data_IF_840177899265
#
_entry.id   IF_840177899265
#
_cell.length_a   1.000
_cell.length_b   1.000
_cell.length_c   1.000
_cell.angle_alpha   90.00
_cell.angle_beta   90.00
_cell.angle_gamma   90.00
#
_symmetry.space_group_name_H-M   'P 1'
#
loop_
_entity.id
_entity.type
_entity.pdbx_description
1 polymer ?
#
# COMPACT_ATOMS: atom_id res chain seq x y z
N UNK A 1 -39.49 40.16 -17.11
CA UNK A 1 -39.21 40.23 -15.79
C UNK A 1 -38.05 39.24 -15.72
N UNK A 2 -36.73 38.86 -15.12
CA UNK A 2 -35.99 37.43 -14.75
C UNK A 2 -35.80 37.98 -13.06
N UNK A 3 -36.20 36.99 -12.65
CA UNK A 3 -36.48 36.76 -11.36
C UNK A 3 -34.87 36.49 -10.71
N UNK A 4 -34.60 37.81 -10.15
CA UNK A 4 -33.72 37.53 -9.27
C UNK A 4 -33.17 36.19 -8.27
N UNK A 5 -32.05 35.24 -8.82
CA UNK A 5 -32.53 34.33 -7.41
C UNK A 5 -31.38 34.86 -6.69
N UNK A 6 -32.23 34.72 -5.51
CA UNK A 6 -31.34 35.05 -3.98
C UNK A 6 -30.18 34.03 -3.96
N UNK A 7 -29.05 34.66 -3.12
CA UNK A 7 -28.16 33.41 -2.92
C UNK A 7 -28.44 32.83 -1.55
N UNK A 8 -28.29 31.67 -1.78
CA UNK A 8 -28.47 30.50 -0.65
C UNK A 8 -27.75 30.21 0.39
N UNK A 9 -28.12 31.02 1.48
CA UNK A 9 -27.59 31.41 2.92
C UNK A 9 -26.83 30.43 3.29
N UNK A 10 -26.46 29.22 3.07
CA UNK A 10 -25.93 27.74 3.23
C UNK A 10 -24.56 28.32 2.85
N UNK A 11 -24.26 28.98 2.35
CA UNK A 11 -22.33 28.89 1.74
C UNK A 11 -21.30 29.51 2.18
N UNK A 12 -22.06 30.14 3.64
CA UNK A 12 -20.82 31.11 4.53
C UNK A 12 -20.54 30.42 5.63
N UNK A 13 -21.73 29.24 6.13
CA UNK A 13 -21.25 29.00 7.68
C UNK A 13 -19.97 28.12 7.39
N UNK A 14 -19.09 28.49 8.10
CA UNK A 14 -18.05 27.50 8.22
C UNK A 14 -18.24 26.21 8.23
N UNK A 15 -18.19 25.35 7.28
CA UNK A 15 -17.97 23.76 7.22
C UNK A 15 -17.21 23.37 8.94
N UNK A 16 -18.57 22.74 9.46
CA UNK A 16 -17.95 21.79 10.39
C UNK A 16 -17.33 21.08 10.24
N UNK A 17 -15.83 20.81 11.27
CA UNK A 17 -15.36 20.07 11.02
C UNK A 17 -15.52 18.04 11.01
N UNK A 18 -15.63 17.45 9.90
CA UNK A 18 -16.28 16.51 9.80
C UNK A 18 -15.49 15.32 10.24
N UNK A 19 -15.72 14.44 11.40
CA UNK A 19 -14.89 13.51 12.00
C UNK A 19 -15.29 12.15 10.90
N UNK A 20 -14.46 11.42 10.65
CA UNK A 20 -14.38 9.70 9.57
C UNK A 20 -13.52 9.19 10.17
N UNK A 21 -14.07 8.34 10.96
CA UNK A 21 -13.60 7.06 11.48
C UNK A 21 -13.27 5.74 9.49
N UNK A 22 -12.05 5.96 9.54
CA UNK A 22 -11.36 4.80 8.39
C UNK A 22 -11.18 4.04 9.10
N UNK A 23 -11.38 2.88 8.22
CA UNK A 23 -11.30 1.25 8.60
C UNK A 23 -10.55 0.37 7.15
N UNK A 24 -9.22 -0.38 7.66
CA UNK A 24 -8.64 -0.90 6.64
C UNK A 24 -8.25 -2.23 6.72
N UNK A 25 -8.52 -3.07 5.97
CA UNK A 25 -8.53 -4.78 6.50
C UNK A 25 -8.50 -5.68 4.78
N UNK A 26 -7.66 -4.72 3.83
CA UNK A 26 -7.46 -5.49 2.61
C UNK A 26 -6.67 -6.60 2.61
N UNK A 27 -5.38 -6.65 3.49
CA UNK A 27 -4.67 -7.82 3.49
C UNK A 27 -4.08 -8.53 4.39
N UNK A 28 -3.19 -7.99 5.05
CA UNK A 28 -2.58 -8.95 6.34
C UNK A 28 -2.51 -7.63 7.81
N UNK A 29 -3.20 -6.93 7.89
CA UNK A 29 -2.98 -5.56 8.95
C UNK A 29 -4.50 -5.18 9.09
N UNK A 30 -4.94 -5.05 10.84
CA UNK A 30 -6.34 -4.39 10.58
C UNK A 30 -5.62 -3.29 11.16
N UNK A 31 -6.52 -2.08 10.45
CA UNK A 31 -6.26 -0.55 11.13
C UNK A 31 -7.29 -0.16 10.95
N UNK A 32 -7.48 1.12 12.15
CA UNK A 32 -8.15 2.18 11.86
C UNK A 32 -7.72 3.34 12.46
N UNK A 33 -8.66 4.72 12.08
CA UNK A 33 -7.89 5.71 12.16
C UNK A 33 -9.16 6.55 12.50
N UNK A 34 -9.03 8.05 12.77
CA UNK A 34 -10.13 8.75 12.83
C UNK A 34 -9.43 10.09 12.37
N UNK A 35 -10.01 10.47 11.37
CA UNK A 35 -9.55 11.90 10.62
C UNK A 35 -10.62 12.88 10.98
N UNK A 36 -9.79 14.36 11.04
CA UNK A 36 -10.81 15.29 11.56
C UNK A 36 -10.26 16.09 9.87
N UNK A 37 -11.76 16.66 9.28
CA UNK A 37 -11.56 17.40 8.29
C UNK A 37 -12.81 18.61 7.68
N UNK A 38 -11.82 19.84 7.73
CA UNK A 38 -13.16 20.75 7.06
C UNK A 38 -13.48 21.01 5.33
N UNK A 39 -12.59 19.75 4.69
CA UNK A 39 -12.84 19.72 3.27
C UNK A 39 -11.89 20.91 2.33
N UNK A 40 -11.05 21.81 3.24
CA UNK A 40 -10.05 22.16 3.13
C UNK A 40 -8.20 21.75 3.57
N UNK A 41 -8.44 21.09 4.83
CA UNK A 41 -7.79 20.29 5.47
C UNK A 41 -7.97 19.52 6.20
N UNK A 42 -7.18 18.40 6.20
CA UNK A 42 -7.30 17.07 7.21
C UNK A 42 -6.09 16.43 7.79
N UNK A 43 -6.83 16.21 9.39
CA UNK A 43 -6.02 16.14 10.29
C UNK A 43 -6.27 14.54 10.96
N UNK A 44 -4.96 13.81 10.60
CA UNK A 44 -5.14 12.60 11.40
C UNK A 44 -5.19 12.71 13.27
N UNK A 45 -6.36 12.34 13.85
CA UNK A 45 -6.38 12.45 15.04
C UNK A 45 -5.53 11.09 15.63
N UNK A 46 -5.65 9.89 15.46
CA UNK A 46 -5.43 8.47 15.59
C UNK A 46 -5.19 7.68 14.89
N UNK A 47 -4.55 6.92 14.64
CA UNK A 47 -4.23 5.83 13.89
C UNK A 47 -3.54 4.44 15.16
N UNK A 48 -4.63 3.35 15.04
CA UNK A 48 -4.83 1.92 15.47
C UNK A 48 -4.03 0.77 14.48
N UNK A 49 -3.17 0.49 14.14
CA UNK A 49 -2.63 -1.07 13.43
C UNK A 49 -2.22 -2.10 14.34
N UNK A 50 -2.77 -3.18 14.03
CA UNK A 50 -2.53 -4.43 14.00
C UNK A 50 -2.31 -5.57 13.42
N UNK A 51 -0.97 -5.78 13.05
CA UNK A 51 -0.23 -6.45 12.05
C UNK A 51 -0.05 -8.17 12.29
N UNK A 52 -0.44 -8.85 11.14
CA UNK A 52 -0.65 -10.35 11.31
C UNK A 52 0.54 -11.40 11.32
N UNK A 53 1.57 -10.62 12.52
CA UNK A 53 2.71 -11.78 12.29
C UNK A 53 2.58 -13.71 12.30
N UNK A 54 1.30 -13.80 12.30
CA UNK A 54 1.54 -15.14 12.22
C UNK A 54 1.71 -15.89 10.59
N UNK A 55 1.85 -14.75 9.53
CA UNK A 55 2.09 -15.12 8.63
C UNK A 55 3.48 -15.56 7.88
N UNK A 56 4.23 -14.80 8.82
CA UNK A 56 5.80 -14.94 9.10
C UNK A 56 6.05 -16.80 9.02
N UNK A 57 5.34 -17.84 9.62
CA UNK A 57 5.80 -19.06 9.48
C UNK A 57 5.37 -19.61 8.33
N UNK A 58 5.11 -18.90 7.41
CA UNK A 58 4.10 -19.26 5.99
C UNK A 58 5.50 -18.70 4.72
N UNK A 59 5.55 -17.80 4.91
CA UNK A 59 6.67 -16.95 4.67
C UNK A 59 5.55 -15.65 3.43
N UNK A 60 4.38 -15.84 3.98
CA UNK A 60 3.46 -14.83 2.80
C UNK A 60 1.97 -14.97 3.56
N UNK A 61 1.39 -14.08 3.14
CA UNK A 61 0.06 -14.20 3.46
C UNK A 61 -0.60 -15.49 3.36
N UNK A 62 -1.37 -15.96 4.00
CA UNK A 62 -2.24 -16.66 3.97
C UNK A 62 -4.14 -16.09 3.81
N UNK A 63 -4.51 -16.00 2.52
CA UNK A 63 -5.82 -15.46 2.98
C UNK A 63 -6.85 -15.95 3.67
N UNK A 64 -7.16 -16.85 4.33
CA UNK A 64 -8.20 -17.22 5.04
C UNK A 64 -7.17 -17.38 6.42
N UNK A 65 -6.36 -17.30 6.93
CA UNK A 65 -5.94 -16.70 8.45
C UNK A 65 -6.20 -15.33 8.25
N UNK A 66 -5.68 -14.37 7.25
CA UNK A 66 -6.15 -12.99 7.19
C UNK A 66 -6.99 -12.94 7.46
N UNK A 67 -8.19 -13.54 6.83
CA UNK A 67 -9.58 -13.25 6.97
C UNK A 67 -10.51 -13.52 8.62
N UNK A 68 -9.72 -14.33 8.75
CA UNK A 68 -10.22 -14.99 10.44
C UNK A 68 -9.49 -13.81 11.40
N UNK A 69 -8.06 -13.67 11.68
CA UNK A 69 -7.56 -12.47 12.33
C UNK A 69 -8.17 -11.28 11.99
N UNK A 70 -8.58 -10.93 11.40
CA UNK A 70 -9.77 -9.67 11.09
C UNK A 70 -10.84 -9.59 12.05
N UNK A 71 -11.56 -11.02 11.73
CA UNK A 71 -12.69 -10.73 12.63
C UNK A 71 -12.53 -10.98 13.94
N UNK A 72 -11.80 -10.98 14.80
CA UNK A 72 -10.77 -11.13 16.07
C UNK A 72 -10.51 -9.65 16.15
N UNK A 73 -9.97 -8.75 15.40
CA UNK A 73 -9.10 -7.53 15.49
C UNK A 73 -10.01 -6.44 15.22
N UNK A 74 -10.87 -6.50 14.37
CA UNK A 74 -11.42 -5.43 13.79
C UNK A 74 -12.03 -4.56 14.64
N UNK A 75 -12.81 -5.10 15.46
CA UNK A 75 -13.64 -3.85 16.73
C UNK A 75 -12.66 -3.75 17.92
N UNK A 76 -11.59 -4.42 18.34
CA UNK A 76 -10.83 -3.85 19.45
C UNK A 76 -9.96 -2.45 18.78
N UNK A 77 -9.58 -2.54 17.50
CA UNK A 77 -8.38 -1.89 16.50
C UNK A 77 -9.54 -0.44 16.35
N UNK A 78 -10.96 -0.91 16.10
CA UNK A 78 -11.80 0.51 15.83
C UNK A 78 -12.04 1.51 17.31
N UNK A 79 -12.48 0.53 18.03
CA UNK A 79 -12.78 1.16 20.07
C UNK A 79 -11.07 2.17 20.10
N UNK A 80 -10.02 0.90 19.68
CA UNK A 80 -8.64 1.87 20.49
C UNK A 80 -8.44 3.50 19.25
N UNK A 81 -8.98 2.99 18.15
CA UNK A 81 -8.40 4.22 17.21
C UNK A 81 -9.80 5.16 17.89
N UNK A 82 -10.96 5.38 17.82
CA UNK A 82 -11.27 6.60 18.75
C UNK A 82 -11.20 6.54 20.16
N UNK A 83 -11.06 5.95 21.06
CA UNK A 83 -10.39 6.23 22.11
C UNK A 83 -9.08 7.10 21.98
N UNK A 84 -8.34 6.55 21.51
CA UNK A 84 -6.81 7.82 20.98
C UNK A 84 -7.28 8.91 20.40
N UNK A 85 -8.29 9.22 19.53
CA UNK A 85 -8.90 10.54 19.24
C UNK A 85 -9.20 11.42 20.30
N UNK A 86 -9.79 10.53 21.54
CA UNK A 86 -10.12 11.20 22.35
C UNK A 86 -11.77 11.79 22.40
N UNK A 87 -12.45 11.09 21.69
CA UNK A 87 -13.54 11.08 20.93
C UNK A 87 -15.17 10.40 21.66
N UNK A 88 -16.05 10.69 21.71
CA UNK A 88 -17.32 9.98 22.11
C UNK A 88 -17.60 9.04 20.29
N UNK A 89 -18.06 8.00 20.80
CA UNK A 89 -18.30 7.32 19.27
C UNK A 89 -19.38 8.21 18.34
N UNK A 90 -20.44 8.43 19.53
CA UNK A 90 -21.44 9.12 18.67
C UNK A 90 -21.20 10.51 18.09
N UNK A 91 -19.47 11.06 18.48
CA UNK A 91 -19.31 12.56 17.85
C UNK A 91 -18.79 11.78 16.19
N UNK A 92 -18.75 10.78 15.72
CA UNK A 92 -18.19 10.10 14.36
C UNK A 92 -19.15 10.71 13.35
N UNK A 93 -18.77 11.23 12.54
CA UNK A 93 -19.96 12.18 11.61
C UNK A 93 -20.01 11.13 9.72
N UNK A 94 -18.75 9.93 9.91
CA UNK A 94 -19.40 9.12 8.78
C UNK A 94 -18.18 8.06 9.56
N UNK A 95 -18.38 6.95 8.50
CA UNK A 95 -17.34 5.65 8.25
C UNK A 95 -17.15 5.50 7.03
N UNK A 96 -15.62 5.26 6.78
CA UNK A 96 -15.25 5.40 5.88
C UNK A 96 -14.24 3.50 5.63
N UNK A 97 -14.62 2.70 4.74
CA UNK A 97 -13.68 1.56 4.65
C UNK A 97 -13.04 1.00 3.38
N UNK A 98 -12.25 0.45 3.30
CA UNK A 98 -11.59 -0.08 1.87
C UNK A 98 -12.38 -0.92 1.63
N UNK A 99 -12.81 -1.12 0.22
CA UNK A 99 -13.80 -1.89 -0.44
C UNK A 99 -13.43 -2.75 -1.51
N UNK A 100 -11.96 -2.15 -2.16
CA UNK A 100 -11.31 -3.03 -3.55
C UNK A 100 -9.76 -1.83 -3.47
N UNK A 101 -9.08 -2.61 -4.13
CA UNK A 101 -8.31 -4.18 -4.12
C UNK A 101 -8.22 -4.84 -2.50
N UNK A 102 -8.43 -6.04 -2.92
CA UNK A 102 -7.98 -6.77 -1.54
C UNK A 102 -7.74 -8.41 -1.80
N UNK A 103 -7.95 -8.72 -0.96
CA UNK A 103 -8.00 -10.27 -0.44
C UNK A 103 -9.64 -10.36 0.05
N UNK A 104 -10.49 -10.78 -0.55
CA UNK A 104 -11.64 -11.12 -0.78
C UNK A 104 -12.75 -11.52 0.69
N UNK A 105 -11.82 -12.24 0.92
CA UNK A 105 -12.40 -12.45 2.71
C UNK A 105 -12.03 -11.54 3.83
N UNK A 106 -11.00 -10.76 3.55
CA UNK A 106 -10.39 -9.80 4.62
C UNK A 106 -11.07 -8.35 4.61
N UNK A 107 -11.58 -8.14 3.41
CA UNK A 107 -12.06 -6.93 2.90
C UNK A 107 -14.12 -7.03 3.11
N UNK A 108 -14.38 -8.51 2.96
CA UNK A 108 -15.63 -8.69 3.82
C UNK A 108 -15.57 -8.75 5.02
N UNK A 109 -14.66 -9.07 6.29
CA UNK A 109 -14.68 -8.78 7.24
C UNK A 109 -15.00 -7.03 7.32
N UNK A 110 -14.34 -6.13 6.66
CA UNK A 110 -14.12 -4.37 7.35
C UNK A 110 -15.59 -4.19 6.79
N UNK A 111 -16.00 -4.32 5.32
CA UNK A 111 -16.90 -3.91 4.78
C UNK A 111 -18.20 -4.44 5.88
N UNK A 112 -18.38 -5.69 6.16
CA UNK A 112 -19.62 -6.15 7.03
C UNK A 112 -19.60 -5.19 8.26
N UNK A 113 -18.19 -4.90 9.07
CA UNK A 113 -18.26 -4.07 10.37
C UNK A 113 -18.43 -2.93 10.05
N UNK A 114 -17.97 -1.99 9.29
CA UNK A 114 -18.21 -1.08 8.65
C UNK A 114 -19.75 -0.52 8.11
N UNK A 115 -20.67 -1.68 7.62
CA UNK A 115 -21.98 -1.43 7.53
C UNK A 115 -22.14 -1.26 8.53
N UNK A 116 -22.38 -2.48 9.89
CA UNK A 116 -23.08 -2.69 11.01
C UNK A 116 -22.54 -1.13 11.71
N UNK A 117 -21.49 -0.72 11.85
CA UNK A 117 -21.12 0.51 12.46
C UNK A 117 -22.19 1.49 12.22
N UNK A 118 -21.57 2.09 10.50
CA UNK A 118 -22.67 3.30 10.26
C UNK A 118 -23.97 2.98 10.67
N UNK A 119 -25.02 1.65 10.21
CA UNK A 119 -26.30 1.91 10.50
C UNK A 119 -26.50 2.08 11.76
N UNK A 120 -25.77 1.68 13.02
CA UNK A 120 -26.06 1.97 14.41
C UNK A 120 -25.83 3.12 14.37
N UNK A 121 -24.49 4.12 14.06
CA UNK A 121 -24.40 5.24 14.62
C UNK A 121 -25.89 6.23 13.75
N UNK A 122 -26.08 5.86 12.23
CA UNK A 122 -27.07 6.43 11.66
C UNK A 122 -26.15 7.61 10.48
N UNK A 123 -24.90 7.40 10.14
CA UNK A 123 -24.04 7.84 9.58
C UNK A 123 -24.03 7.27 8.11
N UNK A 124 -23.30 8.11 7.43
CA UNK A 124 -22.60 7.65 6.35
C UNK A 124 -21.69 6.83 5.95
N UNK A 125 -21.65 5.41 5.27
CA UNK A 125 -21.04 4.88 4.85
C UNK A 125 -19.90 4.99 3.49
N UNK A 126 -18.65 5.32 3.76
CA UNK A 126 -18.37 5.33 2.05
C UNK A 126 -17.08 4.45 2.10
N UNK A 127 -16.92 4.12 0.85
CA UNK A 127 -16.15 2.90 -0.28
C UNK A 127 -15.06 3.50 -0.28
N UNK A 128 -13.82 3.34 0.26
CA UNK A 128 -12.60 4.20 -0.19
C UNK A 128 -11.35 2.72 -1.24
N UNK A 129 -11.30 3.16 -2.55
CA UNK A 129 -9.80 2.24 -3.06
C UNK A 129 -8.79 2.57 -2.35
N UNK A 130 -8.54 1.00 -1.77
CA UNK A 130 -7.27 0.84 -1.13
C UNK A 130 -5.83 1.70 -1.72
N UNK A 131 -5.44 1.62 -2.99
CA UNK A 131 -4.87 2.63 -3.64
C UNK A 131 -4.49 3.84 -4.15
N UNK A 132 -5.77 4.62 -3.98
CA UNK A 132 -5.90 5.96 -3.22
C UNK A 132 -6.44 6.40 -2.25
N UNK A 133 -6.19 5.14 -1.26
CA UNK A 133 -5.67 6.12 0.14
C UNK A 133 -4.30 5.76 0.31
N UNK A 134 -3.45 5.01 -0.27
CA UNK A 134 -1.82 5.23 -0.47
C UNK A 134 -1.39 6.70 -0.65
N UNK A 135 -2.16 6.78 -2.10
CA UNK A 135 -2.07 8.18 -2.48
C UNK A 135 -2.54 9.58 -1.43
N UNK A 136 -3.40 9.50 -1.10
CA UNK A 136 -3.90 10.60 0.15
C UNK A 136 -3.13 10.11 1.38
N UNK A 137 -2.22 8.99 1.61
CA UNK A 137 -1.19 9.24 3.22
C UNK A 137 -0.08 10.20 2.57
N UNK A 138 -0.23 10.57 1.23
CA UNK A 138 1.35 11.27 0.95
C UNK A 138 0.83 12.67 1.81
N UNK A 139 -0.25 13.55 1.39
CA UNK A 139 -0.93 14.47 1.34
C UNK A 139 -1.47 14.72 3.34
N UNK A 140 -1.08 13.76 3.49
CA UNK A 140 -1.44 14.04 5.51
C UNK A 140 0.20 13.92 6.24
N UNK A 141 0.77 13.47 5.16
CA UNK A 141 2.78 13.67 5.39
C UNK A 141 2.74 15.30 5.15
N UNK A 142 2.61 15.65 4.00
CA UNK A 142 2.95 16.58 3.34
C UNK A 142 2.09 17.58 2.55
N UNK A 143 1.46 18.74 3.03
CA UNK A 143 -0.07 19.59 1.67
C UNK A 143 0.86 19.65 0.81
N UNK A 144 2.30 19.85 0.14
CA UNK A 144 2.63 20.25 -1.22
C UNK A 144 2.36 19.25 -1.80
N UNK A 145 2.33 17.70 -1.22
CA UNK A 145 1.70 16.79 -2.49
C UNK A 145 0.66 17.04 -2.83
N UNK A 146 -0.32 17.64 -3.28
CA UNK A 146 -1.48 18.23 -3.98
C UNK A 146 -1.27 18.01 -5.75
N UNK A 147 -2.09 17.38 -6.15
CA UNK A 147 -2.21 17.08 -7.38
C UNK A 147 -2.06 18.66 -7.88
N UNK A 148 -1.50 18.61 -9.44
CA UNK A 148 -1.11 17.46 -10.27
C UNK A 148 0.57 16.90 -9.91
N UNK A 149 0.21 15.75 -9.77
CA UNK A 149 1.73 15.20 -9.56
C UNK A 149 1.82 13.84 -10.64
N UNK A 150 3.03 13.17 -10.80
CA UNK A 150 2.83 11.54 -11.18
C UNK A 150 3.51 10.91 -9.68
N UNK A 151 3.05 9.62 -9.56
CA UNK A 151 3.06 8.85 -8.76
C UNK A 151 3.45 7.22 -9.05
N UNK A 152 4.42 6.97 -8.44
CA UNK A 152 4.60 5.57 -8.43
C UNK A 152 4.75 5.02 -6.83
N UNK A 153 3.62 4.37 -6.86
CA UNK A 153 3.00 3.36 -6.09
C UNK A 153 4.00 2.20 -6.16
N UNK A 154 4.66 1.56 -4.70
CA UNK A 154 5.36 0.62 -4.67
C UNK A 154 5.05 -0.04 -3.25
N UNK A 155 4.41 -1.60 -3.38
CA UNK A 155 4.10 -2.13 -2.43
C UNK A 155 4.36 -3.74 -2.77
N UNK A 156 3.95 -4.26 -1.18
CA UNK A 156 3.88 -5.93 -1.57
C UNK A 156 3.17 -6.37 -2.67
N UNK A 157 1.63 -5.80 -2.99
CA UNK A 157 1.06 -6.17 -3.77
C UNK A 157 1.14 -5.35 -5.36
N UNK A 158 1.54 -5.01 -5.32
CA UNK A 158 1.49 -3.52 -6.07
C UNK A 158 2.04 -2.69 -6.84
N UNK A 159 2.82 -2.62 -7.94
CA UNK A 159 3.56 -1.46 -8.60
C UNK A 159 3.04 -0.72 -9.90
N UNK A 160 2.54 -0.01 -9.36
CA UNK A 160 1.93 1.61 -10.33
C UNK A 160 2.56 2.58 -10.69
N UNK A 161 2.72 3.01 -11.89
CA UNK A 161 2.62 4.67 -12.46
C UNK A 161 1.77 5.05 -12.79
N UNK A 162 1.25 6.25 -11.67
CA UNK A 162 0.11 6.98 -12.11
C UNK A 162 0.60 8.35 -12.46
N UNK A 163 -0.61 8.66 -13.41
CA UNK A 163 -0.63 10.15 -13.74
C UNK A 163 -1.94 10.92 -12.84
N UNK A 164 -1.57 11.77 -11.88
CA UNK A 164 -2.84 12.01 -10.94
C UNK A 164 -2.89 13.30 -11.11
N UNK A 165 -3.76 13.92 -12.14
CA UNK A 165 -4.56 15.75 -12.51
C UNK A 165 -4.65 16.37 -11.26
N UNK A 166 -5.73 15.57 -10.61
CA UNK A 166 -6.86 16.11 -9.91
C UNK A 166 -6.88 14.54 -8.78
N UNK A 167 -7.29 15.04 -8.10
CA UNK A 167 -8.01 14.19 -6.41
C UNK A 167 -9.20 13.13 -7.40
N UNK A 168 -9.29 12.12 -7.25
CA UNK A 168 -10.46 11.23 -7.82
C UNK A 168 -10.55 10.87 -9.43
N UNK A 169 -9.27 11.62 -10.26
CA UNK A 169 -8.64 11.52 -11.13
C UNK A 169 -7.70 10.83 -11.84
N UNK A 170 -7.37 9.57 -11.89
CA UNK A 170 -6.39 8.54 -12.04
C UNK A 170 -6.37 7.95 -13.31
N UNK A 171 -4.91 8.01 -13.94
CA UNK A 171 -4.46 7.86 -15.46
C UNK A 171 -3.07 6.56 -15.36
N UNK A 172 -3.32 5.30 -15.22
CA UNK A 172 -2.72 4.57 -15.25
C UNK A 172 -1.53 4.84 -16.36
N UNK A 173 -0.21 5.10 -16.14
CA UNK A 173 1.04 5.12 -17.13
C UNK A 173 1.10 3.65 -17.51
N UNK A 174 1.51 2.82 -16.54
CA UNK A 174 1.96 1.48 -16.74
C UNK A 174 1.86 0.59 -15.48
N UNK A 175 2.46 -0.27 -14.83
CA UNK A 175 2.11 -1.45 -14.49
C UNK A 175 3.10 -2.18 -14.21
N UNK A 176 3.33 -3.34 -12.98
CA UNK A 176 3.93 -4.79 -12.91
C UNK A 176 3.07 -5.56 -14.25
N UNK A 177 4.39 -6.14 -15.22
CA UNK A 177 3.29 -7.27 -15.81
C UNK A 177 3.41 -8.46 -14.98
N UNK A 178 4.21 -8.57 -13.73
CA UNK A 178 4.18 -10.09 -13.35
C UNK A 178 4.52 -9.85 -11.84
N UNK A 179 5.47 -10.08 -10.79
CA UNK A 179 5.59 -9.88 -9.80
C UNK A 179 5.36 -8.54 -9.22
N UNK A 180 4.57 -7.82 -8.14
CA UNK A 180 5.18 -6.48 -7.42
C UNK A 180 6.55 -6.15 -6.93
N UNK A 181 7.11 -5.28 -7.20
CA UNK A 181 8.40 -4.95 -6.47
C UNK A 181 8.55 -5.36 -5.16
N UNK A 182 7.67 -5.01 -4.48
CA UNK A 182 7.75 -5.80 -2.76
C UNK A 182 7.48 -7.40 -2.46
N UNK A 183 6.92 -8.08 -3.33
CA UNK A 183 6.68 -9.35 -3.59
C UNK A 183 7.75 -9.85 -3.81
N UNK A 184 8.86 -9.53 -4.79
CA UNK A 184 10.27 -9.73 -5.24
C UNK A 184 11.16 -9.31 -4.69
N UNK A 185 11.04 -8.51 -3.55
CA UNK A 185 12.06 -8.38 -2.70
C UNK A 185 11.53 -9.62 -1.40
N UNK A 186 10.35 -9.90 -1.05
CA UNK A 186 10.18 -11.33 -0.41
C UNK A 186 10.53 -12.73 -0.91
N UNK A 187 10.29 -12.72 -1.98
CA UNK A 187 10.50 -13.84 -2.76
C UNK A 187 12.15 -14.16 -2.72
N UNK A 188 13.09 -13.29 -3.49
CA UNK A 188 14.99 -12.86 -3.33
C UNK A 188 15.29 -13.40 -1.62
N UNK A 189 14.40 -12.63 -0.64
CA UNK A 189 14.54 -12.48 0.87
C UNK A 189 14.62 -14.39 1.29
N UNK A 190 13.54 -15.18 0.67
CA UNK A 190 13.60 -16.33 0.61
C UNK A 190 14.73 -17.48 0.00
N UNK A 191 14.71 -17.32 -0.94
CA UNK A 191 15.99 -17.71 -1.78
C UNK A 191 17.59 -17.37 -0.85
N UNK A 192 17.48 -16.20 -0.04
CA UNK A 192 18.89 -15.55 0.61
C UNK A 192 18.46 -16.64 1.76
N UNK A 193 17.84 -16.81 2.52
CA UNK A 193 17.38 -17.92 3.93
C UNK A 193 17.33 -16.63 4.96
N UNK A 194 16.65 -15.43 4.39
CA UNK A 194 16.16 -14.26 5.07
C UNK A 194 14.63 -14.43 5.54
N UNK A 195 14.75 -13.52 6.84
CA UNK A 195 12.75 -13.77 7.35
C UNK A 195 12.28 -12.71 5.97
N UNK A 196 10.88 -13.46 6.67
CA UNK A 196 9.68 -12.47 6.54
C UNK A 196 9.51 -11.64 6.89
N UNK A 197 8.70 -10.03 6.60
CA UNK A 197 8.84 -9.47 5.45
C UNK A 197 10.45 -9.36 4.99
N UNK A 198 10.33 -9.50 3.59
CA UNK A 198 12.23 -9.76 3.20
C UNK A 198 12.75 -8.60 2.89
N UNK A 199 11.66 -7.61 2.28
CA UNK A 199 12.50 -6.12 2.00
C UNK A 199 13.62 -5.69 2.96
N UNK A 200 13.44 -5.19 4.17
CA UNK A 200 14.41 -4.71 5.44
C UNK A 200 15.30 -5.29 5.59
N UNK A 201 15.69 -6.87 4.98
CA UNK A 201 16.24 -7.86 5.63
C UNK A 201 17.51 -7.92 4.13
N UNK A 202 17.12 -7.46 3.13
CA UNK A 202 17.52 -7.98 2.10
C UNK A 202 18.53 -6.45 1.33
N UNK A 203 17.67 -5.37 2.02
CA UNK A 203 18.81 -4.37 2.01
C UNK A 203 19.56 -3.87 3.22
N UNK A 204 19.59 -4.73 4.66
CA UNK A 204 20.19 -4.92 5.67
C UNK A 204 21.86 -5.21 4.77
N UNK A 205 21.56 -7.01 3.94
CA UNK A 205 23.02 -7.73 3.87
C UNK A 205 23.17 -7.08 2.67
N UNK A 206 22.27 -6.56 1.47
CA UNK A 206 22.86 -5.60 0.28
C UNK A 206 24.25 -4.50 1.02
N UNK A 207 23.54 -3.80 1.90
CA UNK A 207 24.60 -2.63 2.23
C UNK A 207 25.96 -3.26 2.59
N UNK A 208 26.12 -4.32 2.98
CA UNK A 208 27.87 -5.32 2.73
C UNK A 208 27.93 -5.32 1.50
N UNK A 209 27.47 -5.61 0.63
CA UNK A 209 27.57 -6.52 -0.92
C UNK A 209 28.56 -5.26 -1.47
N UNK A 210 29.34 -6.41 -2.55
CA UNK A 210 30.04 -5.50 -3.66
C UNK A 210 29.28 -5.82 -4.94
N UNK A 211 29.01 -4.49 -5.24
CA UNK A 211 27.72 -3.75 -6.78
C UNK A 211 28.23 -3.96 -7.91
N UNK A 212 29.51 -4.88 -8.06
CA UNK A 212 30.36 -5.34 -9.02
C UNK A 212 29.94 -6.45 -9.19
N UNK A 213 29.72 -7.63 -8.29
CA UNK A 213 30.13 -9.34 -8.60
C UNK A 213 28.94 -9.74 -9.00
N UNK A 214 27.88 -9.22 -8.79
CA UNK A 214 26.46 -9.76 -9.67
C UNK A 214 25.98 -8.49 -10.09
N UNK A 215 25.12 -9.43 -11.28
CA UNK A 215 24.54 -8.26 -12.60
C UNK A 215 23.37 -8.83 -12.88
N UNK A 216 22.01 -8.43 -12.34
CA UNK A 216 21.33 -8.88 -12.82
C UNK A 216 20.76 -7.99 -14.22
N UNK A 217 19.90 -8.68 -15.24
CA UNK A 217 18.88 -7.99 -16.05
C UNK A 217 17.89 -7.26 -15.54
N UNK A 218 17.90 -6.06 -16.21
CA UNK A 218 16.70 -4.87 -16.19
C UNK A 218 15.44 -5.33 -16.68
N UNK A 219 14.68 -5.90 -16.28
CA UNK A 219 13.59 -6.16 -17.67
C UNK A 219 12.90 -4.97 -17.56
N UNK A 220 12.31 -5.06 -19.03
CA UNK A 220 11.66 -3.86 -19.62
C UNK A 220 12.51 -2.62 -19.65
N UNK A 221 13.26 -2.21 -18.85
CA UNK A 221 14.42 -1.41 -19.36
C UNK A 221 15.22 -2.28 -20.75
N UNK A 222 15.15 -1.06 -22.36
CA UNK A 222 15.83 -1.14 -23.10
C UNK A 222 14.99 -2.39 -24.23
N UNK A 223 13.97 -2.95 -23.89
CA UNK A 223 13.09 -3.57 -24.56
C UNK A 223 12.25 -3.28 -25.93
N UNK A 224 13.38 -2.47 -25.96
CA UNK A 224 12.95 -1.68 -27.59
C UNK A 224 11.43 -1.07 -27.75
N UNK A 225 10.76 -0.61 -25.92
CA UNK A 225 9.68 0.35 -26.13
C UNK A 225 10.32 1.86 -26.62
N UNK A 226 8.86 2.12 -27.31
CA UNK A 226 9.58 3.90 -27.87
C UNK A 226 8.16 4.82 -26.53
N UNK A 227 8.98 5.86 -26.79
CA UNK A 227 7.95 6.50 -25.93
C UNK A 227 6.29 6.71 -26.71
N UNK A 228 5.58 7.01 -26.06
CA UNK A 228 4.46 6.47 -26.94
C UNK A 228 3.19 5.00 -26.98
N UNK A 229 4.39 3.85 -26.76
CA UNK A 229 3.72 2.75 -26.82
C UNK A 229 3.12 2.45 -25.88
N UNK A 230 1.97 1.39 -25.72
CA UNK A 230 1.20 1.28 -24.19
C UNK A 230 1.90 0.97 -23.36
N UNK A 231 3.18 -0.02 -23.64
CA UNK A 231 3.80 -0.35 -22.52
C UNK A 231 4.97 -0.01 -21.94
N UNK A 232 5.36 1.33 -22.76
CA UNK A 232 6.33 2.28 -22.42
C UNK A 232 6.71 2.05 -21.28
N UNK A 233 5.97 2.48 -19.89
CA UNK A 233 6.22 2.68 -18.29
C UNK A 233 5.75 1.69 -17.66
N UNK A 234 5.70 0.15 -18.64
CA UNK A 234 5.47 -0.89 -17.83
C UNK A 234 6.69 -1.71 -17.47
N UNK A 235 6.53 -2.39 -16.02
CA UNK A 235 7.79 -3.23 -15.45
C UNK A 235 7.45 -4.54 -15.25
N UNK A 236 8.76 -5.37 -14.62
CA UNK A 236 8.41 -6.86 -14.87
C UNK A 236 9.88 -6.75 -13.73
N UNK A 237 9.20 -8.11 -12.82
CA UNK A 237 10.50 -8.13 -11.63
C UNK A 237 10.56 -9.82 -11.54
N UNK A 238 10.19 -10.54 -12.09
CA UNK A 238 9.82 -11.91 -11.96
C UNK A 238 11.25 -12.60 -12.86
N UNK A 239 12.06 -11.75 -13.90
CA UNK A 239 12.62 -12.51 -14.47
C UNK A 239 14.27 -12.13 -13.31
N UNK A 240 14.32 -11.29 -12.54
CA UNK A 240 15.11 -10.88 -11.45
C UNK A 240 15.15 -11.88 -10.49
N UNK A 241 14.13 -12.42 -9.78
CA UNK A 241 13.95 -13.48 -9.10
C UNK A 241 14.50 -14.65 -9.59
N UNK A 242 14.65 -15.14 -10.72
CA UNK A 242 14.83 -16.42 -11.34
C UNK A 242 16.28 -15.82 -11.89
N UNK A 243 17.11 -14.72 -11.97
CA UNK A 243 18.53 -14.58 -12.05
C UNK A 243 19.07 -14.96 -10.32
N UNK A 244 18.31 -14.29 -9.79
CA UNK A 244 18.75 -14.96 -8.21
C UNK A 244 19.10 -16.05 -7.97
N UNK A 245 18.13 -16.88 -8.28
CA UNK A 245 17.71 -18.40 -7.90
C UNK A 245 18.92 -19.57 -8.62
N UNK A 246 19.52 -18.95 -9.93
CA UNK A 246 20.23 -19.11 -10.95
C UNK A 246 21.86 -18.99 -9.89
N UNK A 247 22.02 -17.32 -9.31
CA UNK A 247 23.46 -17.18 -8.80
C UNK A 247 22.97 -17.87 -7.49
N UNK A 248 22.48 -18.00 -6.63
CA UNK A 248 22.39 -18.94 -5.41
C UNK A 248 22.73 -20.22 -5.55
N UNK A 249 22.24 -20.78 -6.41
CA UNK A 249 22.49 -22.44 -6.93
C UNK A 249 24.11 -22.27 -7.46
N UNK A 250 24.30 -21.60 -8.55
CA UNK A 250 25.95 -21.66 -8.83
C UNK A 250 26.31 -21.31 -7.78
N UNK A 251 26.70 -20.72 -6.84
CA UNK A 251 27.13 -20.39 -5.05
C UNK A 251 27.67 -21.36 -4.32
N UNK A 252 26.39 -22.52 -4.22
CA UNK A 252 25.94 -23.14 -3.37
C UNK A 252 26.65 -24.18 -4.07
N UNK A 253 26.72 -24.36 -5.30
CA UNK A 253 27.63 -25.94 -6.14
C UNK A 253 29.17 -25.45 -6.17
N UNK A 254 29.57 -24.26 -5.83
CA UNK A 254 30.70 -23.99 -5.46
C UNK A 254 30.80 -23.38 -4.22
N UNK A 255 30.50 -24.01 -3.07
CA UNK A 255 30.57 -23.64 -1.98
C UNK A 255 30.64 -22.79 -1.34
N UNK A 256 30.41 -21.08 -2.14
CA UNK A 256 30.64 -20.28 -1.85
C UNK A 256 29.49 -19.13 -1.68
N UNK A 257 28.17 -19.93 -1.02
CA UNK A 257 26.81 -18.94 -0.75
C UNK A 257 27.06 -18.24 0.25
N UNK A 258 27.38 -18.53 1.37
CA UNK A 258 27.55 -17.53 2.78
C UNK A 258 28.63 -16.38 2.40
N UNK A 259 29.43 -16.27 1.43
CA UNK A 259 30.45 -15.26 0.96
C UNK A 259 30.06 -13.83 0.28
N UNK A 260 28.43 -14.82 -0.71
CA UNK A 260 28.24 -14.43 -1.78
C UNK A 260 26.91 -13.68 -1.49
N UNK A 261 26.26 -14.20 -0.83
CA UNK A 261 24.79 -13.51 -0.03
C UNK A 261 24.40 -12.12 -0.21
N UNK A 262 25.70 -11.32 0.39
CA UNK A 262 25.64 -10.17 0.16
C UNK A 262 25.82 -9.27 -0.74
N UNK A 263 26.50 -10.05 -1.78
CA UNK A 263 26.88 -9.37 -3.30
C UNK A 263 25.70 -9.39 -4.40
N UNK A 264 24.94 -10.55 -4.09
CA UNK A 264 23.57 -11.14 -4.79
C UNK A 264 22.62 -10.33 -4.49
N UNK A 265 22.27 -9.99 -2.93
CA UNK A 265 21.74 -9.01 -2.71
C UNK A 265 21.74 -7.93 -3.31
N UNK A 266 22.92 -7.27 -3.22
CA UNK A 266 23.09 -5.91 -3.93
C UNK A 266 23.06 -5.87 -5.34
N UNK A 267 23.35 -6.61 -6.27
CA UNK A 267 23.47 -6.88 -7.43
C UNK A 267 21.61 -7.10 -7.86
N UNK A 268 20.72 -7.20 -6.58
CA UNK A 268 19.43 -7.65 -7.01
C UNK A 268 18.33 -6.45 -6.41
N UNK A 269 18.81 -5.78 -5.62
CA UNK A 269 18.51 -4.71 -4.76
C UNK A 269 18.93 -3.02 -6.37
N UNK A 270 20.46 -3.06 -6.38
CA UNK A 270 20.47 -2.19 -7.36
C UNK A 270 19.59 -2.48 -9.02
N UNK A 271 19.43 -3.90 -9.45
CA UNK A 271 18.55 -4.16 -10.87
C UNK A 271 17.28 -3.92 -10.11
N UNK A 272 16.72 -4.18 -9.41
CA UNK A 272 15.27 -3.69 -8.77
C UNK A 272 14.79 -2.55 -8.90
N UNK A 273 15.59 -1.40 -8.06
CA UNK A 273 15.81 0.08 -7.90
C UNK A 273 15.99 0.88 -9.51
N UNK A 274 17.12 0.20 -10.15
CA UNK A 274 16.82 1.00 -11.57
C UNK A 274 16.10 0.57 -12.61
N UNK A 275 15.14 -0.72 -12.19
CA UNK A 275 14.05 -0.61 -13.14
C UNK A 275 12.64 0.27 -12.85
N UNK A 276 12.76 0.50 -11.12
CA UNK A 276 11.69 1.34 -11.07
C UNK A 276 11.91 3.22 -11.26
#
# INVERSE_FOLDING_TARGET
SFGSCSPNPRRDAPLLAVRVLGIESSCDETSASVVEGDGASATLRSLAILSQDVHAIFGGVVPEIASRAHLTAIAPVARQAIADAGIAQDAIDAVAVTNAPGLVGALLVGVAFAKGLAATLGVPLIGVHHMEGHLFATELEDAAAAPPFTALLVSGGHTLLLDVPEWGTYRMLGATRDDAAGEAFDKVAKLLGLPYPGGRHVEAMAATGNPRRHRFARPMLNAGQRPGDDDYYDLSFSGLKTGVLHAVRDAEARGTIDAERPDIARGFQDALIDTL
#
